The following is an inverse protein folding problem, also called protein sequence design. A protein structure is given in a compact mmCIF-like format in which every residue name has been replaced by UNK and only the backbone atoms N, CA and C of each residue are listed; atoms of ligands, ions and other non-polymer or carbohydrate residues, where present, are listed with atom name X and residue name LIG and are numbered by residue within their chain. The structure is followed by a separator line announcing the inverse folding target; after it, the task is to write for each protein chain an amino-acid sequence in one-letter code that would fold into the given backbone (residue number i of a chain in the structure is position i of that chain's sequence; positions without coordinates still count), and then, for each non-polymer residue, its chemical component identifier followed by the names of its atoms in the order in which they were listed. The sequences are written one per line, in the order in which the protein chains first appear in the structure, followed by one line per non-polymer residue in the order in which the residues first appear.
data_IF_956092750007
#
_entry.id   IF_956092750007
#
_cell.length_a   1.000
_cell.length_b   1.000
_cell.length_c   1.000
_cell.angle_alpha   90.00
_cell.angle_beta   90.00
_cell.angle_gamma   90.00
#
_symmetry.space_group_name_H-M   'P 1'
#
loop_
_entity.id
_entity.type
_entity.pdbx_description
1 polymer ?
#
# COMPACT_ATOMS: atom_id res chain seq x y z
N UNK A 1 37.74 36.05 47.34
CA UNK A 1 37.77 35.16 46.64
C UNK A 1 37.19 33.31 46.26
N UNK A 2 36.29 33.32 46.08
CA UNK A 2 36.14 31.41 46.04
C UNK A 2 35.56 31.45 44.61
N UNK A 3 35.97 30.59 43.63
CA UNK A 3 35.54 30.69 42.59
C UNK A 3 34.25 29.10 43.02
N UNK A 4 32.90 29.54 42.94
CA UNK A 4 31.56 29.03 42.53
C UNK A 4 31.67 28.72 41.14
N UNK A 5 32.13 27.19 40.77
CA UNK A 5 32.22 25.87 39.53
C UNK A 5 30.61 25.95 39.34
N UNK A 6 29.93 26.74 38.50
CA UNK A 6 28.20 26.39 38.46
C UNK A 6 28.35 25.33 37.21
N UNK A 7 28.38 23.76 37.63
CA UNK A 7 28.42 23.24 36.53
C UNK A 7 27.21 23.12 35.55
N UNK A 8 28.01 22.86 34.10
CA UNK A 8 27.39 23.07 33.04
C UNK A 8 26.60 21.45 32.59
N UNK A 9 25.96 20.69 33.87
CA UNK A 9 25.49 19.52 33.95
C UNK A 9 23.37 19.51 33.50
N UNK A 10 23.34 20.80 33.55
CA UNK A 10 21.28 21.18 33.68
C UNK A 10 21.27 21.74 32.19
N UNK A 11 22.33 22.42 31.33
CA UNK A 11 22.33 23.07 30.21
C UNK A 11 22.01 22.10 29.41
N UNK A 12 23.25 20.89 29.47
CA UNK A 12 23.07 20.11 28.64
C UNK A 12 22.06 18.96 28.71
N UNK A 13 21.08 18.52 29.67
CA UNK A 13 20.20 17.89 30.16
C UNK A 13 18.73 18.37 29.22
N UNK A 14 18.71 19.59 29.98
CA UNK A 14 17.23 20.70 29.04
C UNK A 14 17.49 20.68 27.27
N UNK A 15 18.98 21.06 27.05
CA UNK A 15 19.27 20.73 25.57
C UNK A 15 18.42 19.30 24.72
N UNK A 16 19.05 18.65 25.92
CA UNK A 16 18.86 16.92 24.80
C UNK A 16 17.58 16.60 25.67
N UNK A 17 16.73 17.13 26.46
CA UNK A 17 15.05 17.10 26.62
C UNK A 17 14.13 17.57 25.70
N UNK A 18 15.09 19.04 25.19
CA UNK A 18 14.09 19.97 24.31
C UNK A 18 14.48 19.40 22.66
N UNK A 19 15.24 18.46 22.36
CA UNK A 19 15.99 17.65 20.94
C UNK A 19 15.23 16.40 21.01
N UNK A 20 15.03 15.70 22.29
CA UNK A 20 14.04 14.61 22.13
C UNK A 20 12.71 14.96 21.80
N UNK A 21 12.42 15.99 22.55
CA UNK A 21 10.48 16.45 22.40
C UNK A 21 10.60 16.75 20.99
N UNK A 22 11.21 17.58 19.88
CA UNK A 22 11.42 17.79 18.79
C UNK A 22 11.55 16.50 17.81
N UNK A 23 12.43 15.38 18.27
CA UNK A 23 12.49 14.02 17.66
C UNK A 23 11.05 13.11 17.88
N UNK A 24 10.27 13.20 18.96
CA UNK A 24 8.76 12.75 19.21
C UNK A 24 7.91 13.46 18.71
N UNK A 25 7.97 14.83 18.84
CA UNK A 25 6.33 15.20 18.63
C UNK A 25 5.97 15.74 17.19
N UNK A 26 7.84 15.36 16.16
CA UNK A 26 7.17 15.24 14.38
C UNK A 26 6.61 14.55 14.20
N UNK A 27 7.00 13.06 14.84
CA UNK A 27 5.89 11.91 14.27
C UNK A 27 4.57 12.22 15.21
N UNK A 28 4.24 12.93 15.62
CA UNK A 28 3.09 13.54 15.90
C UNK A 28 1.84 13.90 14.55
N UNK A 29 2.36 13.98 13.82
CA UNK A 29 1.44 14.79 12.37
C UNK A 29 1.08 13.25 11.12
N UNK A 30 0.31 12.31 11.62
CA UNK A 30 -0.60 12.20 10.23
C UNK A 30 -0.58 10.82 9.70
N UNK A 31 -0.09 9.60 10.81
CA UNK A 31 -0.81 8.23 10.42
C UNK A 31 -0.67 7.92 11.71
N UNK A 32 -1.82 7.03 12.52
CA UNK A 32 -1.89 5.99 13.55
C UNK A 32 -1.34 4.85 12.97
N UNK A 33 -1.16 4.12 12.29
CA UNK A 33 -0.23 3.03 11.96
C UNK A 33 1.06 2.50 12.98
N UNK A 34 0.93 2.03 13.76
CA UNK A 34 1.44 0.67 14.74
C UNK A 34 2.46 0.00 13.75
N UNK A 35 3.64 0.42 13.00
CA UNK A 35 4.93 -0.83 12.91
C UNK A 35 5.29 -1.24 13.73
N UNK A 36 5.22 -2.48 13.89
CA UNK A 36 5.75 -3.77 14.70
C UNK A 36 6.94 -4.04 14.20
N UNK A 37 7.91 -3.74 14.61
CA UNK A 37 9.19 -4.50 14.18
C UNK A 37 9.29 -5.86 14.72
N UNK A 38 9.36 -6.96 14.10
CA UNK A 38 9.75 -8.14 14.90
C UNK A 38 10.50 -8.41 15.25
N UNK A 39 10.97 -9.45 16.49
CA UNK A 39 12.86 -10.05 16.52
C UNK A 39 13.52 -10.33 15.43
N UNK A 40 12.49 -10.62 14.36
CA UNK A 40 13.11 -11.18 12.80
C UNK A 40 13.25 -9.90 12.33
N UNK A 41 14.58 -9.12 12.04
CA UNK A 41 14.69 -7.61 11.31
C UNK A 41 14.11 -7.98 9.54
N UNK A 42 13.78 -9.05 9.37
CA UNK A 42 13.33 -9.34 8.28
C UNK A 42 11.91 -9.40 7.67
N UNK A 43 11.37 -8.60 9.27
CA UNK A 43 9.80 -8.77 8.65
C UNK A 43 9.52 -7.16 9.23
N UNK A 44 8.96 -6.34 8.42
CA UNK A 44 8.18 -5.34 8.62
C UNK A 44 6.26 -5.57 8.39
N UNK A 45 5.75 -5.21 9.51
CA UNK A 45 4.24 -5.38 9.79
C UNK A 45 4.10 -4.23 10.16
N UNK A 46 3.29 -3.26 9.09
CA UNK A 46 2.24 -2.12 8.90
C UNK A 46 0.55 -2.85 9.18
N UNK A 47 0.76 -2.36 10.76
CA UNK A 47 -0.66 -2.17 11.31
C UNK A 47 -1.56 -1.14 10.57
N UNK A 48 -2.99 -1.36 9.76
CA UNK A 48 -3.65 -0.40 9.85
C UNK A 48 -4.34 0.98 9.33
N UNK A 49 -4.03 0.99 7.84
CA UNK A 49 -4.53 1.70 7.33
C UNK A 49 -5.96 2.90 7.71
N UNK A 50 -5.25 4.05 7.74
CA UNK A 50 -6.55 4.82 8.92
C UNK A 50 -6.97 5.74 7.91
N UNK A 51 -8.28 5.92 6.89
CA UNK A 51 -8.69 6.82 6.10
C UNK A 51 -8.38 8.33 6.76
N UNK A 52 -7.28 9.50 6.26
CA UNK A 52 -7.23 10.72 6.74
C UNK A 52 -8.32 11.48 5.41
N UNK A 53 -8.81 12.30 5.81
CA UNK A 53 -9.35 13.47 4.97
C UNK A 53 -8.71 14.42 4.75
N UNK A 54 -7.82 14.64 3.32
CA UNK A 54 -6.56 15.83 2.81
C UNK A 54 -7.47 16.91 1.94
N UNK A 55 -9.16 17.11 2.52
CA UNK A 55 -9.63 17.49 1.17
C UNK A 55 -9.52 19.17 1.25
N UNK A 56 -9.12 19.75 2.35
CA UNK A 56 -8.72 21.08 2.60
C UNK A 56 -7.42 21.77 1.60
N UNK A 57 -6.23 20.63 2.37
CA UNK A 57 -5.06 21.31 1.39
C UNK A 57 -4.86 21.10 0.28
N UNK A 58 -5.60 20.13 -0.58
CA UNK A 58 -5.21 20.07 -2.17
C UNK A 58 -5.90 21.09 -3.00
N UNK A 59 -7.61 21.56 -2.27
CA UNK A 59 -7.90 22.50 -2.93
C UNK A 59 -7.20 23.73 -2.94
N UNK A 60 -6.66 24.53 -2.37
CA UNK A 60 -5.77 25.49 -1.55
C UNK A 60 -4.17 25.29 -2.96
N UNK A 61 -3.86 24.10 -3.10
CA UNK A 61 -2.78 24.35 -4.02
C UNK A 61 -3.48 23.83 -5.79
N UNK A 62 -4.27 23.41 -6.01
CA UNK A 62 -5.48 23.76 -6.93
C UNK A 62 -5.07 25.00 -7.54
N UNK A 63 -5.92 25.42 -7.22
CA UNK A 63 -6.37 26.99 -6.92
C UNK A 63 -5.11 28.07 -7.46
N UNK A 64 -3.63 27.66 -7.60
CA UNK A 64 -2.90 28.33 -7.32
C UNK A 64 -1.88 27.85 -8.98
N UNK A 65 -2.36 26.80 -9.11
CA UNK A 65 -1.66 26.15 -10.57
C UNK A 65 -2.24 26.68 -11.84
N UNK A 66 -1.51 27.33 -12.87
CA UNK A 66 -1.60 27.71 -14.29
C UNK A 66 -2.67 27.23 -15.11
N UNK A 67 -2.41 25.31 -15.34
CA UNK A 67 -3.19 24.81 -16.01
C UNK A 67 -4.06 23.94 -15.35
N UNK A 68 -5.33 24.60 -15.50
CA UNK A 68 -6.37 23.82 -14.90
C UNK A 68 -7.05 22.44 -15.25
N UNK A 69 -6.95 22.13 -16.30
CA UNK A 69 -6.67 20.77 -16.75
C UNK A 69 -6.22 20.14 -15.95
N UNK A 70 -4.42 19.92 -16.21
CA UNK A 70 -4.06 18.81 -15.18
C UNK A 70 -4.06 19.03 -13.33
N UNK A 71 -4.67 20.09 -13.02
CA UNK A 71 -4.90 20.46 -11.50
C UNK A 71 -6.28 19.34 -11.23
N UNK A 72 -7.04 19.56 -12.04
CA UNK A 72 -8.39 18.57 -12.41
C UNK A 72 -8.13 17.36 -12.27
N UNK A 73 -7.52 16.76 -12.98
CA UNK A 73 -6.91 15.12 -13.43
C UNK A 73 -6.15 14.96 -11.75
N UNK A 74 -5.64 15.85 -11.62
CA UNK A 74 -5.01 15.20 -10.08
C UNK A 74 -6.09 15.35 -9.05
N UNK A 75 -6.97 16.49 -8.96
CA UNK A 75 -8.01 16.24 -7.97
C UNK A 75 -9.04 14.91 -7.86
N UNK A 76 -9.17 14.41 -9.46
CA UNK A 76 -10.05 13.73 -9.23
C UNK A 76 -9.36 12.28 -9.17
N UNK A 77 -8.02 12.34 -9.16
CA UNK A 77 -7.01 11.19 -9.09
C UNK A 77 -7.25 10.91 -7.67
N UNK A 78 -7.27 12.15 -6.89
CA UNK A 78 -7.23 12.38 -5.40
C UNK A 78 -8.16 11.76 -4.36
N UNK A 79 -9.27 11.80 -5.35
CA UNK A 79 -10.69 11.47 -4.64
C UNK A 79 -11.07 9.64 -4.92
N UNK A 80 -10.41 9.34 -6.56
CA UNK A 80 -10.68 7.65 -6.37
C UNK A 80 -9.52 7.19 -5.16
N UNK A 81 -8.42 7.73 -4.95
CA UNK A 81 -7.87 7.64 -3.89
C UNK A 81 -8.58 7.22 -2.79
N UNK A 82 -8.93 8.56 -2.15
CA UNK A 82 -9.63 8.22 -0.98
C UNK A 82 -10.60 7.22 -1.33
N UNK A 83 -11.41 6.59 -2.20
CA UNK A 83 -12.34 5.90 -2.29
C UNK A 83 -12.14 4.31 -2.06
N UNK A 84 -10.84 4.11 -2.74
CA UNK A 84 -10.66 2.84 -2.92
C UNK A 84 -9.20 2.39 -1.76
N UNK A 85 -9.25 1.22 -1.63
CA UNK A 85 -8.62 1.07 -0.06
C UNK A 85 -7.30 0.14 -0.68
N UNK A 86 -7.65 -0.28 -1.75
CA UNK A 86 -6.37 -1.02 -2.73
C UNK A 86 -5.56 0.36 -3.33
N UNK A 87 -5.66 1.34 -3.34
CA UNK A 87 -5.15 2.54 -3.92
C UNK A 87 -4.18 3.38 -2.56
N UNK A 88 -4.99 3.26 -1.76
CA UNK A 88 -4.83 3.61 -0.32
C UNK A 88 -3.46 2.74 0.04
N UNK A 89 -3.01 1.77 0.31
CA UNK A 89 -2.66 0.70 0.46
C UNK A 89 -1.05 0.55 -0.39
N UNK A 90 -1.51 0.95 -1.83
CA UNK A 90 -0.19 1.01 -2.66
C UNK A 90 0.72 2.36 -2.47
N UNK A 91 -0.03 3.57 -2.07
CA UNK A 91 0.89 4.71 -1.77
C UNK A 91 1.51 4.16 -0.42
N UNK A 92 0.84 4.17 0.52
CA UNK A 92 1.40 3.72 1.92
C UNK A 92 2.64 3.06 1.78
N UNK A 93 2.55 2.18 0.92
CA UNK A 93 3.69 0.86 0.79
C UNK A 93 4.89 1.87 -0.01
N UNK A 94 4.69 2.65 -1.19
CA UNK A 94 5.07 3.44 -1.66
C UNK A 94 6.01 4.84 -1.22
N UNK A 95 5.40 4.88 -0.12
CA UNK A 95 5.73 6.35 1.02
C UNK A 95 6.67 5.48 2.33
N UNK A 96 6.42 4.28 2.47
CA UNK A 96 6.79 3.78 4.08
C UNK A 96 8.01 2.28 3.99
N UNK A 97 7.55 1.85 2.55
CA UNK A 97 8.12 0.44 2.66
C UNK A 97 9.08 0.56 1.00
N UNK A 98 10.04 2.05 0.71
CA UNK A 98 10.97 1.48 -0.43
C UNK A 98 11.69 0.89 -0.47
N UNK A 99 12.24 -0.25 0.50
CA UNK A 99 13.60 -0.97 0.38
C UNK A 99 13.02 -2.33 0.71
N UNK A 100 12.00 -2.85 0.83
CA UNK A 100 12.25 -4.09 1.25
C UNK A 100 11.48 -5.14 -0.28
N UNK A 101 11.86 -6.41 -0.64
CA UNK A 101 11.85 -6.75 -1.90
C UNK A 101 10.72 -7.38 -2.17
N UNK A 102 10.36 -7.79 -0.97
CA UNK A 102 8.50 -8.32 -0.85
C UNK A 102 8.01 -7.68 -0.26
N UNK A 103 6.71 -7.36 -0.54
CA UNK A 103 5.04 -6.55 0.28
C UNK A 103 4.63 -7.99 0.25
N UNK A 104 3.51 -8.27 1.14
CA UNK A 104 2.30 -8.90 1.69
C UNK A 104 1.59 -8.21 1.71
N UNK A 105 -0.10 -8.00 1.29
CA UNK A 105 -1.00 -7.44 1.19
C UNK A 105 -1.75 -8.50 1.92
N UNK A 106 -2.74 -8.43 3.20
CA UNK A 106 -3.71 -9.00 3.89
C UNK A 106 -4.91 -8.39 4.27
N UNK A 107 -6.20 -9.00 4.31
CA UNK A 107 -7.33 -8.60 5.09
C UNK A 107 -7.17 -8.28 6.50
N UNK A 108 -7.86 -8.03 7.43
CA UNK A 108 -7.71 -7.53 9.15
C UNK A 108 -8.22 -8.86 9.53
N UNK A 109 -9.00 -9.94 8.55
CA UNK A 109 -9.92 -11.22 9.01
C UNK A 109 -8.90 -12.17 8.57
N UNK A 110 -8.00 -12.20 7.69
CA UNK A 110 -6.89 -12.89 7.26
C UNK A 110 -6.22 -13.85 8.53
N UNK A 111 -5.99 -14.83 8.50
CA UNK A 111 -4.58 -15.59 9.41
C UNK A 111 -3.48 -16.08 8.33
N UNK A 112 -2.02 -15.66 8.08
CA UNK A 112 -0.98 -16.00 7.25
C UNK A 112 -0.67 -16.72 8.16
N UNK A 113 -0.17 -17.90 7.58
CA UNK A 113 1.46 -18.47 8.14
C UNK A 113 2.72 -18.16 7.88
N UNK A 114 2.84 -16.73 8.53
CA UNK A 114 4.23 -15.88 7.93
C UNK A 114 5.13 -16.94 7.75
N UNK A 115 5.51 -17.84 8.58
CA UNK A 115 7.03 -18.68 8.39
C UNK A 115 7.13 -19.58 7.36
N UNK A 116 5.77 -20.07 6.88
CA UNK A 116 6.12 -20.87 5.89
C UNK A 116 5.94 -19.88 4.30
N UNK A 117 5.48 -18.89 4.39
CA UNK A 117 5.50 -17.40 3.81
C UNK A 117 6.98 -17.41 2.96
N UNK A 118 7.95 -17.09 4.37
CA UNK A 118 9.45 -17.06 4.34
C UNK A 118 9.65 -17.92 4.02
N UNK A 119 9.63 -19.22 4.01
CA UNK A 119 9.94 -20.11 3.59
C UNK A 119 10.32 -20.53 2.07
N UNK A 120 8.89 -20.29 2.22
CA UNK A 120 8.57 -20.40 0.74
C UNK A 120 9.33 -19.47 -0.44
N UNK A 121 9.36 -18.26 -0.02
CA UNK A 121 9.75 -16.95 -0.93
C UNK A 121 11.57 -17.52 -0.81
N UNK A 122 11.85 -17.66 0.30
CA UNK A 122 13.52 -18.23 1.08
C UNK A 122 14.48 -18.94 -0.41
N UNK A 123 13.46 -20.15 -0.28
CA UNK A 123 13.90 -21.08 -1.03
C UNK A 123 13.57 -20.78 -2.50
N UNK A 124 12.71 -20.20 -3.14
CA UNK A 124 12.22 -19.62 -4.44
C UNK A 124 13.75 -18.66 -4.62
N UNK A 125 13.65 -17.53 -4.03
CA UNK A 125 15.11 -16.89 -4.24
C UNK A 125 16.15 -17.58 -4.31
N UNK A 126 16.41 -17.97 -3.29
CA UNK A 126 17.80 -19.18 -3.20
C UNK A 126 17.99 -19.84 -4.51
N UNK A 127 16.91 -20.60 -5.08
CA UNK A 127 17.18 -21.10 -6.52
C UNK A 127 16.96 -20.77 -7.68
N UNK A 128 16.67 -19.33 -7.84
CA UNK A 128 16.05 -18.29 -8.66
C UNK A 128 15.09 -19.08 -9.67
N UNK A 129 14.11 -19.34 -9.09
CA UNK A 129 12.60 -19.78 -9.04
C UNK A 129 11.60 -18.66 -9.42
N UNK A 130 11.92 -17.36 -9.35
CA UNK A 130 10.83 -16.23 -9.10
C UNK A 130 11.86 -15.55 -9.86
N UNK A 131 10.44 -15.18 -11.22
CA UNK A 131 11.36 -13.66 -11.96
C UNK A 131 11.59 -12.64 -11.13
N UNK A 132 13.40 -12.10 -10.96
CA UNK A 132 13.19 -11.24 -10.34
C UNK A 132 12.90 -10.04 -9.90
N UNK A 133 12.42 -9.60 -10.78
CA UNK A 133 11.16 -8.68 -10.84
C UNK A 133 9.84 -8.34 -11.41
N UNK A 134 9.16 -7.69 -10.95
CA UNK A 134 7.58 -7.58 -11.23
C UNK A 134 6.86 -8.65 -11.35
N UNK A 135 6.65 -9.30 -10.45
CA UNK A 135 6.09 -10.48 -10.28
C UNK A 135 4.85 -9.88 -8.88
N UNK A 136 3.78 -10.77 -9.31
CA UNK A 136 2.86 -10.73 -7.92
C UNK A 136 2.07 -11.93 -7.62
N UNK A 137 2.01 -12.33 -6.51
CA UNK A 137 1.96 -14.31 -6.12
C UNK A 137 0.37 -14.23 -5.34
N UNK A 138 -0.44 -14.96 -5.87
CA UNK A 138 -1.42 -15.28 -5.12
C UNK A 138 -2.34 -16.59 -5.55
N UNK A 139 -3.97 -16.41 -4.69
CA UNK A 139 -4.76 -17.66 -4.76
C UNK A 139 -5.17 -16.13 -5.74
N UNK A 140 -5.61 -17.31 -7.47
CA UNK A 140 -6.02 -16.42 -8.57
C UNK A 140 -7.83 -16.44 -8.11
N UNK A 141 -8.40 -15.92 -8.40
CA UNK A 141 -9.74 -15.88 -9.07
C UNK A 141 -9.87 -15.60 -10.30
N UNK A 142 -10.28 -16.95 -11.55
CA UNK A 142 -10.43 -16.71 -12.72
C UNK A 142 -11.98 -16.94 -12.71
N UNK A 143 -12.24 -16.14 -13.95
CA UNK A 143 -13.56 -16.84 -14.36
C UNK A 143 -15.07 -16.14 -13.58
N UNK A 144 -14.73 -14.71 -12.42
CA UNK A 144 -15.75 -14.02 -11.56
C UNK A 144 -16.63 -13.56 -12.33
N UNK A 145 -17.74 -13.51 -12.36
CA UNK A 145 -18.78 -12.62 -12.86
C UNK A 145 -18.84 -11.20 -12.58
N UNK A 146 -18.85 -10.67 -13.36
CA UNK A 146 -19.45 -8.90 -12.75
C UNK A 146 -20.63 -8.89 -12.80
N UNK A 147 -20.73 -8.97 -11.35
CA UNK A 147 -22.52 -8.67 -10.79
C UNK A 147 -23.16 -7.87 -11.14
N UNK A 148 -23.93 -8.18 -12.06
CA UNK A 148 -25.14 -7.10 -12.21
C UNK A 148 -26.90 -6.64 -11.32
N UNK A 149 -26.65 -7.60 -10.48
CA UNK A 149 -27.79 -7.53 -9.27
C UNK A 149 -27.35 -5.81 -8.78
N UNK A 150 -28.44 -4.95 -8.77
CA UNK A 150 -28.29 -3.91 -7.87
C UNK A 150 -28.14 -4.41 -6.23
N UNK A 151 -28.75 -5.27 -5.93
CA UNK A 151 -28.89 -5.86 -4.51
C UNK A 151 -27.71 -6.68 -4.08
N UNK A 152 -26.94 -6.81 -4.81
CA UNK A 152 -25.52 -7.76 -4.26
C UNK A 152 -24.46 -6.60 -4.07
N UNK A 153 -23.92 -7.02 -2.97
CA UNK A 153 -22.72 -5.97 -2.48
C UNK A 153 -21.65 -6.38 -3.31
N UNK A 154 -21.62 -6.36 -4.31
CA UNK A 154 -20.51 -6.85 -5.05
C UNK A 154 -21.01 -6.45 -6.56
N UNK A 155 -21.96 -5.47 -6.61
CA UNK A 155 -22.65 -5.33 -7.59
C UNK A 155 -21.64 -3.92 -8.77
N UNK A 156 -21.80 -4.11 -10.08
CA UNK A 156 -20.49 -3.57 -10.34
C UNK A 156 -21.62 -3.40 -12.15
N UNK A 157 -21.83 -1.77 -12.15
CA UNK A 157 -22.26 -1.33 -13.65
C UNK A 157 -21.63 -1.88 -14.90
N UNK A 158 -22.09 -1.78 -16.28
CA UNK A 158 -21.53 -2.08 -16.89
C UNK A 158 -21.10 -0.88 -17.75
N UNK A 159 -21.57 0.69 -17.37
CA UNK A 159 -20.75 1.95 -17.10
C UNK A 159 -19.09 2.18 -16.54
N UNK A 160 -19.06 1.01 -15.31
CA UNK A 160 -18.02 1.09 -14.78
C UNK A 160 -17.21 0.14 -15.54
N UNK A 161 -17.41 -1.62 -15.63
CA UNK A 161 -16.89 -2.31 -16.40
C UNK A 161 -18.04 -3.10 -17.44
N UNK A 162 -17.45 -2.69 -18.54
CA UNK A 162 -18.20 -3.04 -20.29
C UNK A 162 -18.38 -4.81 -19.67
N UNK A 163 -17.60 -5.86 -19.67
CA UNK A 163 -17.40 -7.20 -19.70
C UNK A 163 -17.99 -7.80 -18.65
N UNK A 164 -18.46 -9.30 -18.81
CA UNK A 164 -19.49 -9.88 -18.21
C UNK A 164 -18.95 -10.56 -17.36
N UNK A 165 -17.27 -10.48 -17.32
CA UNK A 165 -16.64 -11.57 -16.71
C UNK A 165 -15.30 -10.96 -16.20
N UNK A 166 -14.45 -10.86 -15.01
CA UNK A 166 -13.39 -10.50 -14.12
C UNK A 166 -11.92 -11.07 -15.16
N UNK A 167 -11.03 -10.54 -15.45
CA UNK A 167 -10.19 -11.51 -16.55
C UNK A 167 -9.45 -12.09 -14.70
N UNK A 168 -8.29 -12.69 -14.79
CA UNK A 168 -7.79 -13.56 -13.89
C UNK A 168 -7.06 -12.25 -12.98
N UNK A 169 -7.39 -12.26 -11.55
CA UNK A 169 -6.95 -11.80 -10.38
C UNK A 169 -6.77 -12.43 -8.76
N UNK A 170 -6.07 -11.77 -8.21
CA UNK A 170 -5.83 -11.91 -7.01
C UNK A 170 -7.10 -11.82 -5.92
N UNK A 171 -7.24 -13.02 -5.19
CA UNK A 171 -8.26 -12.94 -4.12
C UNK A 171 -7.96 -11.69 -3.13
N UNK A 172 -8.66 -10.85 -2.45
CA UNK A 172 -8.50 -9.53 -1.77
C UNK A 172 -7.73 -10.30 -0.29
N UNK A 173 -8.45 -11.50 -0.39
CA UNK A 173 -7.66 -12.31 0.99
C UNK A 173 -6.30 -12.04 1.39
N UNK A 174 -5.50 -12.32 0.50
CA UNK A 174 -4.34 -12.24 0.52
C UNK A 174 -3.68 -12.36 -0.52
N UNK A 175 -2.50 -11.30 -0.77
CA UNK A 175 -1.32 -11.73 -2.12
C UNK A 175 0.10 -10.74 -1.72
N UNK A 176 1.06 -11.74 -2.61
CA UNK A 176 2.70 -10.66 -2.29
C UNK A 176 2.70 -10.32 -4.08
N UNK A 177 3.49 -9.15 -3.86
CA UNK A 177 4.30 -8.35 -4.89
C UNK A 177 5.76 -8.36 -4.64
N UNK A 178 6.20 -7.99 -5.81
CA UNK A 178 7.64 -7.39 -5.61
C UNK A 178 7.58 -5.95 -5.76
N UNK A 179 8.56 -5.17 -4.80
CA UNK A 179 8.26 -3.67 -4.60
C UNK A 179 8.42 -2.55 -5.84
N UNK A 180 8.82 -2.99 -6.93
CA UNK A 180 9.51 -2.44 -7.98
C UNK A 180 8.42 -2.76 -8.90
N UNK A 181 6.96 -3.58 -8.30
CA UNK A 181 5.50 -2.79 -8.65
C UNK A 181 4.99 -1.73 -8.27
N UNK A 182 4.95 -1.47 -7.00
CA UNK A 182 5.00 -0.18 -6.81
C UNK A 182 4.51 0.90 -6.88
N UNK A 183 5.83 1.64 -7.80
CA UNK A 183 5.48 2.66 -8.72
C UNK A 183 5.04 2.81 -10.19
N UNK A 184 5.25 2.01 -10.83
CA UNK A 184 4.68 1.29 -12.19
C UNK A 184 2.93 0.86 -11.62
N UNK A 185 3.06 0.14 -10.66
CA UNK A 185 0.98 0.29 -10.49
C UNK A 185 0.83 1.54 -9.96
N UNK A 186 1.22 2.49 -9.50
CA UNK A 186 1.02 3.86 -8.99
C UNK A 186 0.48 4.33 -10.14
N UNK A 187 1.47 4.53 -11.17
CA UNK A 187 1.44 5.21 -12.82
C UNK A 187 -0.03 4.74 -13.41
N UNK A 188 0.06 3.54 -13.57
CA UNK A 188 -0.84 3.22 -14.44
C UNK A 188 -2.21 3.27 -13.71
N UNK A 189 -2.24 3.49 -12.44
CA UNK A 189 -3.50 3.85 -11.63
C UNK A 189 -4.23 5.08 -11.75
N UNK A 190 -3.00 5.85 -11.53
CA UNK A 190 -3.06 7.74 -12.02
C UNK A 190 -3.86 7.70 -13.37
N UNK A 191 -4.05 6.87 -14.55
CA UNK A 191 -4.23 7.21 -15.92
C UNK A 191 -5.85 6.51 -16.06
N UNK A 192 -6.28 5.51 -14.74
CA UNK A 192 -6.89 4.63 -15.41
C UNK A 192 -7.85 5.27 -14.38
N UNK A 193 -9.24 4.89 -14.95
CA UNK A 193 -11.13 5.03 -14.19
C UNK A 193 -11.06 3.81 -13.22
N UNK A 194 -11.16 4.24 -11.99
CA UNK A 194 -11.39 3.52 -10.53
C UNK A 194 -12.22 2.55 -11.24
N UNK A 195 -12.05 0.96 -10.81
CA UNK A 195 -13.22 0.18 -10.63
C UNK A 195 -13.04 0.05 -9.40
N UNK A 196 -14.23 -0.18 -8.45
CA UNK A 196 -14.13 -0.43 -6.98
C UNK A 196 -14.10 -1.03 -6.40
N UNK A 197 -13.75 -2.62 -7.18
CA UNK A 197 -13.66 -3.71 -6.44
C UNK A 197 -12.22 -3.65 -6.40
N UNK A 198 -11.43 -3.53 -5.05
CA UNK A 198 -9.88 -2.67 -5.45
C UNK A 198 -8.92 -4.02 -5.82
N UNK A 199 -9.20 -5.17 -5.29
CA UNK A 199 -8.01 -6.48 -5.16
C UNK A 199 -8.49 -6.82 -7.25
N UNK A 200 -10.09 -6.54 -7.61
CA UNK A 200 -9.54 -6.86 -8.78
C UNK A 200 -8.92 -5.46 -9.69
N UNK A 201 -9.56 -4.18 -9.32
CA UNK A 201 -8.90 -3.01 -9.62
C UNK A 201 -7.43 -3.36 -10.04
N UNK A 202 -6.46 -3.62 -8.44
CA UNK A 202 -5.13 -3.69 -8.91
C UNK A 202 -4.78 -4.55 -9.71
N UNK A 203 -4.76 -5.94 -9.13
CA UNK A 203 -4.03 -7.12 -9.48
C UNK A 203 -4.79 -7.51 -11.25
N UNK A 204 -6.07 -7.40 -11.35
CA UNK A 204 -6.96 -8.11 -12.67
C UNK A 204 -6.74 -6.76 -13.62
N UNK A 205 -6.74 -4.99 -13.41
CA UNK A 205 -7.09 -4.22 -14.44
C UNK A 205 -5.87 -3.64 -14.21
N UNK A 206 -4.89 -3.04 -13.46
CA UNK A 206 -3.33 -2.39 -13.41
C UNK A 206 -2.44 -3.25 -13.60
N UNK A 207 -2.45 -4.33 -13.05
CA UNK A 207 -1.24 -4.87 -13.26
C UNK A 207 -0.83 -5.71 -14.60
N UNK A 208 -1.55 -5.93 -15.51
CA UNK A 208 -1.34 -6.43 -16.69
C UNK A 208 -0.70 -4.88 -17.76
N UNK A 209 -1.04 -4.07 -17.11
CA UNK A 209 -0.19 -2.77 -18.02
C UNK A 209 1.03 -2.69 -17.45
N UNK A 210 1.30 -3.17 -16.65
CA UNK A 210 2.62 -2.71 -16.00
C UNK A 210 3.93 -4.13 -16.48
N UNK A 211 3.60 -5.11 -16.72
CA UNK A 211 4.16 -6.23 -17.92
C UNK A 211 4.57 -6.57 -17.04
N UNK A 212 4.07 -6.93 -15.61
CA UNK A 212 4.03 -7.77 -14.52
C UNK A 212 3.81 -9.16 -14.73
N UNK A 213 4.35 -9.83 -13.97
CA UNK A 213 3.61 -11.66 -13.94
C UNK A 213 2.55 -11.62 -12.88
N UNK A 214 1.73 -12.50 -13.17
CA UNK A 214 0.88 -12.74 -11.96
C UNK A 214 0.99 -14.45 -11.89
N UNK A 215 1.34 -15.06 -11.13
CA UNK A 215 1.74 -16.17 -10.91
C UNK A 215 0.32 -16.89 -9.15
N UNK A 216 0.46 -18.27 -9.84
CA UNK A 216 -0.42 -18.90 -8.63
C UNK A 216 0.20 -19.35 -7.27
N UNK A 217 0.05 -18.94 -6.35
CA UNK A 217 0.12 -19.91 -4.73
C UNK A 217 -0.70 -20.52 -4.40
N UNK A 218 -0.48 -21.91 -4.28
CA UNK A 218 -1.24 -22.87 -3.27
C UNK A 218 -1.86 -22.66 -2.37
N UNK A 219 -3.24 -22.83 -2.06
CA UNK A 219 -3.99 -22.71 -0.87
C UNK A 219 -2.89 -23.12 0.60
N UNK A 220 -2.28 -24.03 0.57
CA UNK A 220 -2.04 -24.47 1.79
C UNK A 220 -0.42 -22.91 2.04
N UNK A 221 -0.50 -22.27 1.81
CA UNK A 221 0.55 -21.08 1.87
C UNK A 221 -0.91 -20.00 2.50
N UNK A 222 -1.76 -19.49 1.89
CA UNK A 222 -2.54 -18.74 2.39
C UNK A 222 -4.13 -18.86 2.51
N UNK A 223 -4.33 -19.44 4.12
CA UNK A 223 -5.69 -19.86 4.40
C UNK A 223 -6.05 -18.67 5.03
#
# INVERSE_FOLDING_TARGET
MIPMRVNNLHAVSLLLLVILFWIIVICGFFYQTSMTEKSDSRIVIAKKLIRRHPGLTIREHINNRSDKKEASDQLDFEKQFERNLGLMWIRFVAEYCPKVPFIMKLDDDVAVNYIAVLRFLTIRVRRKLLPNKRLTMCRLMDGSPAIRDKNNKWYISSAEYPNDVFSAYCSGLAFIITSDLIRPMMKEAQKSKLIWVDDFFLTGYILPRTQASLSRILDRYMR
#
